data_IF_703474999963
#
_entry.id   IF_703474999963
#
_cell.length_a   1.000
_cell.length_b   1.000
_cell.length_c   1.000
_cell.angle_alpha   90.00
_cell.angle_beta   90.00
_cell.angle_gamma   90.00
#
_symmetry.space_group_name_H-M   'P 1'
#
loop_
_entity.id
_entity.type
_entity.pdbx_description
1 polymer ?
#
# COMPACT_ATOMS: atom_id res chain seq x y z
N UNK A 1 1.98 -17.50 -0.15
CA UNK A 1 2.57 -17.34 1.13
C UNK A 1 2.49 -18.84 1.45
N UNK A 2 1.23 -19.34 2.15
CA UNK A 2 1.63 -20.37 3.56
C UNK A 2 2.32 -22.00 2.56
N UNK A 3 2.23 -21.63 1.62
CA UNK A 3 2.69 -22.91 0.92
C UNK A 3 4.43 -23.04 1.35
N UNK A 4 4.97 -21.70 0.59
CA UNK A 4 6.41 -21.73 0.19
C UNK A 4 7.03 -21.68 2.14
N UNK A 5 5.72 -20.97 3.18
CA UNK A 5 6.39 -21.32 4.70
C UNK A 5 6.46 -22.65 5.28
N UNK A 6 5.77 -23.48 4.48
CA UNK A 6 6.11 -24.68 4.76
C UNK A 6 6.83 -25.78 3.87
N UNK A 7 7.48 -25.26 2.69
CA UNK A 7 8.29 -26.26 1.89
C UNK A 7 9.46 -26.75 2.55
N UNK A 8 9.63 -28.37 2.15
CA UNK A 8 11.08 -28.46 2.96
C UNK A 8 11.99 -27.79 2.92
N UNK A 9 12.37 -27.70 1.36
CA UNK A 9 13.66 -27.03 0.52
C UNK A 9 13.29 -25.34 0.79
N UNK A 10 12.59 -24.60 1.04
CA UNK A 10 12.66 -23.05 1.14
C UNK A 10 12.51 -22.91 3.06
N UNK A 11 13.97 -22.11 3.00
CA UNK A 11 13.78 -21.32 4.04
C UNK A 11 13.42 -20.19 3.96
N UNK A 12 12.71 -19.53 5.11
CA UNK A 12 11.94 -17.95 4.61
C UNK A 12 12.53 -17.34 6.20
N UNK A 13 13.35 -16.53 5.52
CA UNK A 13 13.83 -15.38 6.24
C UNK A 13 12.93 -13.63 6.17
N UNK A 14 12.08 -13.95 6.99
CA UNK A 14 11.56 -12.65 7.35
C UNK A 14 12.39 -11.54 8.17
N UNK A 15 11.63 -10.29 8.56
CA UNK A 15 11.98 -9.21 8.94
C UNK A 15 14.01 -9.41 9.01
N UNK A 16 14.52 -9.56 7.50
CA UNK A 16 15.82 -9.68 7.65
C UNK A 16 16.47 -9.44 6.11
N UNK A 17 17.24 -8.39 5.84
CA UNK A 17 18.38 -7.97 4.48
C UNK A 17 19.60 -8.59 4.18
N UNK A 18 19.62 -8.25 3.43
CA UNK A 18 21.50 -8.71 2.56
C UNK A 18 22.10 -7.65 3.40
N UNK A 19 23.02 -7.81 4.13
CA UNK A 19 24.19 -6.71 4.14
C UNK A 19 25.58 -6.81 3.68
N UNK A 20 25.77 -8.05 3.10
CA UNK A 20 26.99 -8.46 2.32
C UNK A 20 26.87 -9.29 1.34
N UNK A 21 27.63 -9.21 0.40
CA UNK A 21 27.24 -10.18 -0.63
C UNK A 21 28.75 -9.76 -1.98
N UNK A 22 29.41 -11.38 -2.14
CA UNK A 22 30.28 -11.50 -2.64
C UNK A 22 30.24 -12.73 -3.05
N UNK A 23 31.13 -12.68 -4.28
CA UNK A 23 31.79 -13.84 -4.91
C UNK A 23 31.67 -13.93 -6.87
N UNK A 24 31.18 -15.21 -7.19
CA UNK A 24 30.56 -15.49 -8.64
C UNK A 24 29.83 -16.27 -8.84
N UNK A 25 29.17 -16.56 -10.03
CA UNK A 25 28.11 -17.42 -10.51
C UNK A 25 28.60 -19.00 -9.89
N UNK A 26 27.72 -19.64 -9.59
CA UNK A 26 27.82 -20.93 -8.35
C UNK A 26 28.61 -20.80 -7.36
N UNK A 27 29.15 -19.99 -6.95
CA UNK A 27 29.77 -19.60 -5.60
C UNK A 27 29.77 -18.11 -5.15
N UNK A 28 29.10 -18.02 -4.84
CA UNK A 28 28.70 -16.31 -3.82
C UNK A 28 28.59 -16.99 -2.54
N UNK A 29 29.19 -15.71 -1.85
CA UNK A 29 28.82 -15.33 -0.09
C UNK A 29 28.01 -14.81 -0.30
N UNK A 30 27.05 -14.87 1.03
CA UNK A 30 25.98 -13.86 1.64
C UNK A 30 26.09 -13.36 2.92
N UNK A 31 25.93 -12.28 3.40
CA UNK A 31 25.52 -12.55 4.90
C UNK A 31 23.95 -11.80 5.28
N UNK A 32 23.50 -12.41 5.34
CA UNK A 32 21.89 -11.87 5.91
C UNK A 32 21.70 -11.70 7.72
N UNK A 33 21.44 -10.22 7.68
CA UNK A 33 20.69 -9.90 8.80
C UNK A 33 19.34 -9.69 9.35
N UNK A 34 18.95 -10.59 10.16
CA UNK A 34 17.81 -10.88 10.90
C UNK A 34 17.74 -9.95 11.81
N UNK A 35 16.93 -8.77 11.67
CA UNK A 35 16.17 -8.01 12.76
C UNK A 35 15.86 -8.73 14.20
N UNK A 36 16.31 -8.14 15.43
CA UNK A 36 15.54 -8.26 16.47
C UNK A 36 13.77 -8.47 16.43
N UNK A 37 13.27 -8.89 15.90
CA UNK A 37 11.49 -8.81 16.25
C UNK A 37 11.05 -8.63 18.19
N UNK A 38 11.46 -8.73 18.97
CA UNK A 38 11.63 -8.63 20.11
C UNK A 38 10.20 -9.92 20.94
N UNK A 39 9.78 -10.64 19.77
CA UNK A 39 9.06 -11.94 20.16
C UNK A 39 9.24 -13.07 19.35
N UNK A 40 9.11 -13.76 20.44
CA UNK A 40 10.01 -15.26 20.22
C UNK A 40 8.44 -15.73 18.91
N UNK A 41 9.48 -16.20 17.67
CA UNK A 41 8.30 -16.87 16.43
C UNK A 41 8.27 -18.36 17.03
N UNK A 42 9.01 -18.90 17.69
CA UNK A 42 8.74 -20.18 18.46
C UNK A 42 7.52 -20.48 19.39
N UNK A 43 6.95 -19.24 20.34
CA UNK A 43 6.62 -19.00 21.60
C UNK A 43 5.32 -18.58 21.23
N UNK A 44 5.63 -17.98 20.56
CA UNK A 44 3.96 -16.78 19.62
C UNK A 44 2.95 -17.00 19.16
N UNK A 45 1.54 -17.53 19.84
CA UNK A 45 0.35 -17.51 18.97
C UNK A 45 -0.16 -16.64 18.48
N UNK A 46 0.33 -15.61 17.99
CA UNK A 46 -0.16 -14.52 17.65
C UNK A 46 -1.77 -14.48 17.69
N UNK A 47 -2.36 -14.70 18.93
CA UNK A 47 -3.34 -14.20 19.87
C UNK A 47 -3.69 -12.47 19.70
N UNK A 48 -2.99 -11.71 19.82
CA UNK A 48 -3.27 -9.83 20.09
C UNK A 48 -3.56 -9.21 20.95
N UNK A 49 -3.40 -10.18 22.34
CA UNK A 49 -3.51 -9.65 23.68
C UNK A 49 -2.58 -8.41 24.14
N UNK A 50 -1.37 -8.37 23.76
CA UNK A 50 -0.55 -7.77 23.59
C UNK A 50 -0.35 -6.43 22.88
N UNK A 51 -1.01 -6.44 21.61
CA UNK A 51 -1.61 -5.61 20.70
C UNK A 51 -2.62 -4.75 21.51
N UNK A 52 -3.44 -4.90 22.15
CA UNK A 52 -4.56 -4.56 22.63
C UNK A 52 -4.21 -3.46 23.83
N UNK A 53 -2.97 -4.27 24.65
CA UNK A 53 -2.98 -3.57 25.60
C UNK A 53 -1.45 -2.48 25.66
N UNK A 54 -1.38 -2.65 24.33
CA UNK A 54 -0.51 -1.35 24.19
C UNK A 54 -0.61 0.07 24.08
N UNK A 55 -0.22 1.06 24.44
CA UNK A 55 -0.88 2.46 24.92
C UNK A 55 -0.66 3.35 23.60
N UNK A 56 0.60 2.69 22.82
CA UNK A 56 1.48 3.67 21.90
C UNK A 56 0.12 3.32 20.51
N UNK A 57 -0.07 4.90 19.83
CA UNK A 57 -0.44 4.29 18.51
C UNK A 57 0.12 5.11 17.52
N UNK A 58 0.58 5.15 16.49
CA UNK A 58 1.28 5.37 15.44
C UNK A 58 0.54 4.95 13.99
N UNK A 59 0.84 5.63 12.94
CA UNK A 59 0.46 5.07 11.73
C UNK A 59 0.65 3.93 11.26
N UNK A 60 -0.22 3.56 10.53
CA UNK A 60 0.56 1.89 9.99
C UNK A 60 1.09 2.25 8.15
N UNK A 61 2.04 1.32 8.35
CA UNK A 61 2.79 1.95 6.76
C UNK A 61 1.85 0.49 6.30
N UNK A 62 1.38 -0.62 6.48
CA UNK A 62 0.90 -1.23 5.34
C UNK A 62 -0.79 -0.41 5.25
N UNK A 63 -0.95 0.13 5.45
CA UNK A 63 -2.27 0.88 5.59
C UNK A 63 -2.12 2.68 5.07
N UNK A 64 -0.94 2.31 4.39
CA UNK A 64 0.10 3.61 3.81
C UNK A 64 -0.76 5.08 4.32
N UNK A 65 -0.76 4.73 6.23
CA UNK A 65 -0.64 5.73 7.00
C UNK A 65 -2.38 6.63 7.29
N UNK A 66 -3.06 5.49 6.32
CA UNK A 66 -4.54 5.67 6.76
C UNK A 66 -5.33 4.78 7.58
N UNK A 67 -4.24 3.91 8.26
CA UNK A 67 -4.73 3.37 9.18
C UNK A 67 -4.08 3.61 10.37
N UNK A 68 -4.02 3.36 11.85
CA UNK A 68 -2.89 3.44 13.31
C UNK A 68 -2.54 1.78 13.62
N UNK A 69 -1.48 1.50 13.36
CA UNK A 69 -1.05 0.46 14.82
C UNK A 69 -0.56 0.80 15.82
N UNK A 70 0.13 0.09 16.59
CA UNK A 70 0.29 -0.24 18.08
C UNK A 70 2.00 -0.55 17.77
N UNK A 71 2.64 -0.23 18.61
CA UNK A 71 4.19 0.03 18.70
C UNK A 71 4.70 -2.09 18.60
N UNK A 72 3.86 -2.83 19.26
CA UNK A 72 3.28 -4.47 19.09
C UNK A 72 2.34 -4.71 18.27
N UNK A 73 3.04 -5.07 16.86
CA UNK A 73 1.84 -5.09 15.57
C UNK A 73 2.22 -6.64 14.85
N UNK A 74 1.64 -7.14 13.85
CA UNK A 74 1.05 -8.03 12.56
C UNK A 74 1.22 -6.75 11.46
N UNK A 75 1.99 -6.74 10.60
CA UNK A 75 1.86 -5.81 9.06
C UNK A 75 0.49 -5.94 8.88
N UNK A 76 -0.57 -7.62 8.72
CA UNK A 76 -2.04 -8.05 8.41
C UNK A 76 -2.43 -8.96 8.93
N UNK A 77 -3.43 -9.57 9.07
CA UNK A 77 -4.15 -10.25 9.48
C UNK A 77 -3.41 -11.88 9.29
N UNK A 78 -3.06 -11.73 7.74
CA UNK A 78 -2.58 -13.03 7.06
C UNK A 78 -1.26 -13.32 6.96
N UNK A 79 -0.93 -12.16 7.68
CA UNK A 79 0.67 -12.41 7.67
C UNK A 79 1.34 -13.58 7.83
N UNK A 80 2.41 -13.74 7.05
CA UNK A 80 3.51 -15.48 7.67
C UNK A 80 4.42 -14.83 8.07
N UNK A 81 5.48 -15.38 8.75
CA UNK A 81 4.87 -16.19 9.77
C UNK A 81 3.74 -15.42 10.48
N UNK A 82 3.03 -16.10 11.15
CA UNK A 82 1.81 -15.47 12.09
C UNK A 82 2.16 -15.13 13.06
N UNK A 83 2.81 -14.25 13.43
CA UNK A 83 3.65 -13.12 14.84
C UNK A 83 3.61 -12.08 14.72
N UNK A 84 4.16 -11.62 15.58
CA UNK A 84 4.12 -10.28 15.83
C UNK A 84 5.50 -10.07 16.33
N UNK A 85 5.96 -8.57 15.84
CA UNK A 85 7.20 -7.86 16.00
C UNK A 85 7.05 -6.52 16.77
N UNK A 86 7.96 -5.87 17.50
CA UNK A 86 7.94 -4.58 18.50
C UNK A 86 8.93 -3.79 17.41
N UNK A 87 7.94 -2.12 17.00
CA UNK A 87 8.41 -1.71 16.67
C UNK A 87 9.19 -0.72 18.13
N UNK A 88 10.65 -0.75 18.13
CA UNK A 88 11.20 0.11 18.79
C UNK A 88 11.52 1.47 19.10
N UNK A 89 11.52 2.37 17.91
CA UNK A 89 11.80 3.34 17.72
C UNK A 89 10.47 4.00 18.02
N UNK A 90 9.09 3.30 18.10
CA UNK A 90 7.91 4.28 18.73
C UNK A 90 7.42 3.46 20.01
N UNK A 91 8.30 2.48 20.64
CA UNK A 91 7.79 1.82 21.63
C UNK A 91 8.12 2.60 23.16
N UNK A 92 7.39 2.95 23.83
CA UNK A 92 7.56 3.53 25.11
C UNK A 92 8.89 2.46 26.37
N UNK A 93 9.07 1.14 26.25
CA UNK A 93 9.70 0.83 26.74
C UNK A 93 11.15 0.80 26.31
N UNK A 94 11.54 2.29 26.78
CA UNK A 94 12.96 2.56 26.61
C UNK A 94 13.88 3.07 27.87
N UNK A 95 14.62 3.48 27.46
CA UNK A 95 15.79 4.15 28.84
C UNK A 95 14.95 4.85 29.92
N UNK A 96 14.25 5.58 29.57
CA UNK A 96 13.46 6.53 30.55
C UNK A 96 11.92 6.38 31.00
N UNK A 97 11.03 4.82 30.41
CA UNK A 97 9.70 4.77 30.47
C UNK A 97 9.76 3.40 30.60
N UNK A 98 9.40 3.06 32.03
CA UNK A 98 8.83 1.46 32.19
C UNK A 98 8.10 1.00 31.59
N UNK A 99 7.58 0.24 30.51
CA UNK A 99 6.42 -0.30 29.81
C UNK A 99 6.25 -1.36 29.26
N UNK A 100 5.69 -2.64 30.45
CA UNK A 100 5.70 -4.05 30.57
C UNK A 100 4.58 -4.93 30.03
N UNK A 101 3.33 -3.63 29.99
CA UNK A 101 2.10 -4.10 29.20
C UNK A 101 1.79 -5.25 28.45
N UNK A 102 2.66 -5.34 27.16
CA UNK A 102 2.40 -6.47 26.64
C UNK A 102 3.18 -7.90 27.07
N UNK A 103 4.47 -7.60 27.68
CA UNK A 103 5.46 -8.73 28.83
C UNK A 103 3.81 -9.16 29.50
N UNK A 104 3.03 -8.65 30.71
CA UNK A 104 2.08 -8.93 31.28
C UNK A 104 1.14 -9.37 30.86
N UNK A 105 0.61 -9.38 29.37
CA UNK A 105 -0.38 -9.99 28.67
C UNK A 105 -0.35 -10.62 27.57
N UNK A 106 1.41 -11.43 28.32
CA UNK A 106 1.65 -12.64 27.08
C UNK A 106 2.01 -13.80 27.96
N UNK A 107 0.87 -14.59 27.88
CA UNK A 107 0.68 -15.66 28.59
C UNK A 107 2.09 -16.98 28.29
N UNK A 108 2.36 -16.58 26.90
CA UNK A 108 3.28 -17.58 26.55
C UNK A 108 4.84 -17.18 26.60
N UNK A 109 4.88 -16.04 27.45
CA UNK A 109 6.55 -14.99 27.42
C UNK A 109 7.30 -15.19 26.11
N UNK A 110 6.45 -14.93 25.33
CA UNK A 110 7.21 -14.85 23.81
C UNK A 110 8.19 -13.58 23.63
N UNK A 111 7.70 -12.97 24.40
CA UNK A 111 7.99 -10.90 24.69
C UNK A 111 9.64 -10.77 24.85
N UNK A 112 10.39 -10.68 24.28
CA UNK A 112 11.92 -10.58 24.63
C UNK A 112 12.70 -9.03 24.10
N UNK A 113 12.63 -8.17 25.05
CA UNK A 113 13.35 -7.30 24.83
C UNK A 113 14.99 -6.62 24.46
N UNK A 114 15.75 -8.04 24.78
CA UNK A 114 16.83 -8.23 24.80
C UNK A 114 17.55 -8.93 23.87
N UNK A 115 16.32 -9.39 22.69
CA UNK A 115 16.79 -10.15 21.32
C UNK A 115 17.65 -9.27 20.67
N UNK A 116 18.91 -10.06 19.86
CA UNK A 116 19.80 -9.36 19.74
C UNK A 116 19.97 -9.09 17.90
N UNK A 117 18.91 -10.16 17.28
CA UNK A 117 19.18 -10.44 16.09
C UNK A 117 20.03 -11.77 15.99
N UNK A 118 20.38 -11.82 14.44
CA UNK A 118 21.03 -13.30 13.65
C UNK A 118 21.76 -12.69 12.67
N UNK A 119 23.21 -12.78 12.56
CA UNK A 119 23.84 -12.89 11.53
C UNK A 119 24.14 -14.46 10.89
N UNK A 120 23.44 -14.41 9.38
CA UNK A 120 23.40 -15.79 8.95
C UNK A 120 24.34 -15.45 8.04
N UNK A 121 25.77 -16.03 7.57
CA UNK A 121 26.70 -16.37 6.57
C UNK A 121 25.88 -17.67 5.77
N UNK A 122 26.06 -17.51 4.11
CA UNK A 122 25.34 -18.30 3.50
C UNK A 122 26.19 -18.87 2.21
N UNK A 123 26.58 -20.00 1.77
CA UNK A 123 27.15 -20.05 0.66
C UNK A 123 26.05 -20.21 -0.13
N UNK A 124 25.83 -19.51 -1.38
CA UNK A 124 25.18 -19.72 -2.60
C UNK A 124 25.49 -19.77 -3.83
N UNK A 125 24.47 -20.47 -4.89
CA UNK A 125 25.02 -20.48 -6.14
C UNK A 125 24.63 -19.80 -6.85
N UNK A 126 23.09 -19.53 -6.54
CA UNK A 126 22.59 -18.29 -7.69
C UNK A 126 21.39 -17.00 -6.74
N UNK A 127 21.52 -16.47 -7.39
CA UNK A 127 20.22 -14.93 -6.80
C UNK A 127 19.45 -14.98 -7.91
N UNK A 128 18.19 -14.84 -7.00
CA UNK A 128 17.16 -14.09 -7.96
C UNK A 128 16.51 -12.71 -7.43
N UNK A 129 16.56 -12.04 -7.84
CA UNK A 129 16.18 -10.33 -7.55
C UNK A 129 14.71 -10.17 -7.47
N UNK A 130 14.02 -10.18 -6.74
CA UNK A 130 12.90 -10.21 -6.67
C UNK A 130 12.26 -8.97 -5.39
N UNK A 131 12.38 -7.55 -5.15
CA UNK A 131 12.54 -6.85 -4.21
C UNK A 131 11.26 -6.10 -4.69
N UNK A 132 10.56 -5.83 -6.11
CA UNK A 132 9.38 -5.05 -5.97
C UNK A 132 9.74 -3.82 -6.43
N UNK A 133 8.89 -3.00 -5.82
CA UNK A 133 8.70 -1.67 -6.45
C UNK A 133 7.82 -0.64 -5.18
N UNK A 134 8.24 0.73 -5.45
CA UNK A 134 7.18 1.36 -4.98
C UNK A 134 6.57 2.32 -5.52
N UNK A 135 5.70 3.00 -5.02
CA UNK A 135 4.62 3.46 -5.22
C UNK A 135 5.57 5.43 -5.47
N UNK A 136 4.49 5.78 -6.44
CA UNK A 136 5.13 7.25 -6.72
C UNK A 136 4.59 8.30 -5.63
N UNK A 137 5.86 8.76 -5.25
CA UNK A 137 4.98 9.88 -4.55
C UNK A 137 4.29 11.32 -5.46
N UNK A 138 3.08 11.47 -5.12
CA UNK A 138 1.95 12.30 -5.75
C UNK A 138 2.51 13.78 -5.28
N UNK A 139 3.08 14.09 -4.21
CA UNK A 139 3.49 15.32 -4.25
C UNK A 139 4.23 15.90 -4.79
N UNK A 140 4.97 15.35 -5.84
CA UNK A 140 5.95 15.94 -6.94
C UNK A 140 4.96 16.58 -8.01
N UNK A 141 3.56 16.41 -7.83
CA UNK A 141 2.95 17.43 -8.84
C UNK A 141 1.74 18.10 -8.36
N UNK A 142 2.26 19.27 -8.01
CA UNK A 142 1.96 20.46 -7.11
C UNK A 142 0.62 20.57 -7.72
N UNK A 143 0.44 20.63 -8.62
CA UNK A 143 -1.48 21.06 -9.81
C UNK A 143 -2.36 20.11 -9.07
N UNK A 144 -1.72 18.53 -8.64
CA UNK A 144 -3.20 17.88 -8.21
C UNK A 144 -3.42 18.34 -7.22
N UNK A 145 -2.43 18.87 -6.19
CA UNK A 145 -2.71 18.71 -4.67
C UNK A 145 -2.54 17.87 -3.92
N UNK A 146 -1.90 16.72 -3.75
CA UNK A 146 -1.79 15.34 -3.24
C UNK A 146 -1.04 15.93 -1.81
N UNK A 147 -1.18 15.51 -0.62
CA UNK A 147 -0.57 16.10 0.31
C UNK A 147 -1.29 17.65 0.53
N UNK A 148 -2.11 18.28 0.34
CA UNK A 148 -2.86 19.50 0.40
C UNK A 148 -4.19 19.15 0.43
N UNK A 149 -4.78 18.61 -0.54
CA UNK A 149 -6.02 18.32 -0.53
C UNK A 149 -6.69 16.94 0.34
N UNK A 150 -7.63 16.77 1.05
CA UNK A 150 -7.78 15.98 2.06
C UNK A 150 -8.43 14.80 1.17
N UNK A 151 -9.07 15.20 0.39
CA UNK A 151 -9.96 14.38 -0.56
C UNK A 151 -9.12 13.78 -2.24
N UNK A 152 -7.64 13.96 -2.18
CA UNK A 152 -7.20 13.93 -3.39
C UNK A 152 -5.98 12.53 -2.73
N UNK A 153 -6.21 11.31 -3.33
CA UNK A 153 -5.56 9.98 -3.04
C UNK A 153 -5.04 9.47 -4.19
N UNK A 154 -3.73 8.89 -3.77
CA UNK A 154 -3.25 7.61 -4.47
C UNK A 154 -4.26 6.30 -4.97
N UNK A 155 -3.54 6.08 -5.85
CA UNK A 155 -4.53 4.48 -6.02
C UNK A 155 -3.72 3.53 -5.04
N UNK A 156 -3.29 3.20 -4.50
CA UNK A 156 -2.39 2.68 -3.19
C UNK A 156 -3.80 2.86 -1.83
N UNK A 157 -3.51 4.19 -1.37
CA UNK A 157 -4.76 4.36 -0.53
C UNK A 157 -6.01 3.93 -0.91
N UNK A 158 -6.80 4.32 -2.05
CA UNK A 158 -8.02 3.47 -2.55
C UNK A 158 -7.62 2.08 -2.61
N UNK A 159 -6.69 1.36 -2.85
CA UNK A 159 -6.85 -0.06 -2.60
C UNK A 159 -6.94 -0.85 -0.75
N UNK A 160 -5.95 0.28 -0.23
CA UNK A 160 -6.39 0.21 1.23
C UNK A 160 -7.93 0.61 1.70
N UNK A 161 -8.54 1.31 1.53
CA UNK A 161 -9.61 1.63 1.92
C UNK A 161 -10.69 0.38 1.26
N UNK A 162 -10.86 0.36 -0.22
CA UNK A 162 -11.18 -0.54 -0.74
C UNK A 162 -11.48 -2.65 -0.04
N UNK A 163 -10.12 -2.49 0.24
CA UNK A 163 -9.74 -3.79 1.50
C UNK A 163 -11.04 -3.91 2.25
N UNK A 164 -11.55 -5.41 2.43
CA UNK A 164 -12.21 -5.45 3.53
C UNK A 164 -11.50 -5.53 5.17
N UNK A 165 -10.88 -5.70 5.08
CA UNK A 165 -9.49 -5.87 6.42
C UNK A 165 -9.20 -4.84 6.74
N UNK A 166 -9.01 -3.70 5.23
CA UNK A 166 -8.77 -2.15 5.53
C UNK A 166 -9.08 -1.30 6.63
N UNK A 167 -8.76 -0.17 6.78
CA UNK A 167 -8.61 0.75 7.64
C UNK A 167 -10.18 1.31 7.43
N UNK A 168 -11.20 1.50 6.13
CA UNK A 168 -12.70 1.74 6.41
C UNK A 168 -13.49 0.43 5.99
N UNK A 169 -12.71 -0.96 6.35
CA UNK A 169 -13.61 -2.30 6.10
C UNK A 169 -14.34 -2.18 4.54
N UNK A 170 -13.83 -1.94 3.37
CA UNK A 170 -14.00 -1.97 2.41
C UNK A 170 -14.80 -0.64 1.99
N UNK A 171 -15.14 0.05 2.59
CA UNK A 171 -15.83 0.87 2.73
C UNK A 171 -15.39 2.37 1.49
N UNK A 172 -15.76 3.25 1.21
CA UNK A 172 -15.16 4.37 0.51
C UNK A 172 -15.83 5.63 1.13
N UNK A 173 -14.84 6.25 1.27
CA UNK A 173 -15.31 7.72 2.36
C UNK A 173 -13.93 8.92 1.85
N UNK A 174 -14.76 10.11 1.31
CA UNK A 174 -14.04 10.97 2.33
C UNK A 174 -13.21 11.89 2.91
N UNK A 175 -11.87 11.51 2.93
CA UNK A 175 -11.25 11.64 4.25
C UNK A 175 -11.72 13.16 5.36
N UNK A 176 -11.87 13.97 4.38
CA UNK A 176 -12.18 15.39 5.18
C UNK A 176 -13.43 15.44 5.69
N UNK A 177 -14.97 14.63 5.55
CA UNK A 177 -15.96 14.96 6.31
C UNK A 177 -16.33 13.06 6.50
N UNK A 178 -15.80 12.60 5.99
CA UNK A 178 -16.01 10.83 5.93
C UNK A 178 -17.34 10.27 5.62
N UNK A 179 -17.90 10.88 4.42
CA UNK A 179 -18.99 10.92 3.75
C UNK A 179 -18.87 9.91 2.66
N UNK A 180 -19.43 8.97 2.20
CA UNK A 180 -19.33 8.23 0.48
C UNK A 180 -19.44 9.27 -0.50
N UNK A 181 -18.56 9.31 -1.22
CA UNK A 181 -18.29 10.26 -2.00
C UNK A 181 -19.50 9.70 -3.16
N UNK A 182 -20.11 10.78 -3.86
CA UNK A 182 -20.88 10.38 -4.73
C UNK A 182 -20.36 10.53 -6.22
N UNK A 183 -19.40 11.60 -6.36
CA UNK A 183 -18.25 11.62 -7.68
C UNK A 183 -17.17 11.02 -7.20
N UNK A 184 -16.54 10.31 -8.17
CA UNK A 184 -14.89 10.07 -8.34
C UNK A 184 -14.02 10.18 -9.43
N UNK A 185 -13.45 11.22 -9.60
CA UNK A 185 -12.20 10.57 -10.65
C UNK A 185 -11.20 9.62 -10.76
N UNK A 186 -10.67 9.44 -11.24
CA UNK A 186 -9.50 8.72 -11.61
C UNK A 186 -8.67 8.94 -12.41
N UNK A 187 -7.36 9.59 -12.01
CA UNK A 187 -6.75 10.57 -13.44
C UNK A 187 -5.55 9.44 -13.48
N UNK A 188 -5.10 9.15 -15.07
CA UNK A 188 -3.87 7.87 -15.16
C UNK A 188 -2.71 8.81 -15.84
N UNK A 189 -1.81 7.86 -15.45
CA UNK A 189 -0.31 8.31 -15.72
C UNK A 189 0.08 9.24 -14.43
N UNK A 190 -0.19 9.45 -13.46
CA UNK A 190 0.50 9.88 -12.62
C UNK A 190 1.66 9.64 -12.14
N UNK A 191 2.72 10.12 -12.06
CA UNK A 191 4.32 10.12 -11.87
C UNK A 191 4.95 8.94 -13.44
N UNK A 192 3.84 8.69 -14.43
CA UNK A 192 4.74 8.18 -15.41
C UNK A 192 4.21 8.82 -16.79
N UNK A 193 4.62 8.59 -17.73
CA UNK A 193 4.85 9.14 -19.34
C UNK A 193 4.78 10.53 -18.92
N UNK A 194 5.66 10.84 -18.32
CA UNK A 194 5.85 12.81 -18.53
C UNK A 194 6.90 12.75 -18.57
N UNK A 195 7.81 14.21 -18.85
CA UNK A 195 8.92 15.13 -18.91
C UNK A 195 8.79 15.93 -18.22
N UNK A 196 10.33 15.86 -17.30
CA UNK A 196 10.10 16.91 -16.06
C UNK A 196 10.10 16.90 -14.85
N UNK A 197 10.53 17.20 -13.90
CA UNK A 197 10.62 17.35 -12.28
C UNK A 197 8.93 16.30 -11.80
N UNK A 198 7.98 16.86 -12.48
CA UNK A 198 6.58 16.94 -12.10
C UNK A 198 6.15 15.66 -12.75
N UNK A 199 6.52 15.41 -13.69
CA UNK A 199 5.97 13.99 -14.86
C UNK A 199 6.49 12.80 -13.81
N UNK A 200 7.07 12.57 -12.87
CA UNK A 200 7.86 11.45 -12.33
C UNK A 200 8.75 10.86 -13.74
N UNK A 201 8.69 9.72 -14.19
CA UNK A 201 9.10 8.75 -15.48
C UNK A 201 8.10 8.76 -16.74
N UNK A 202 9.63 8.67 -17.75
CA UNK A 202 9.23 8.55 -18.93
C UNK A 202 8.69 7.25 -19.76
N UNK A 203 8.68 6.54 -18.54
CA UNK A 203 8.33 4.76 -19.12
C UNK A 203 6.46 5.00 -18.51
N UNK A 204 6.31 3.81 -19.12
CA UNK A 204 4.46 3.74 -18.56
C UNK A 204 5.02 2.57 -17.50
N UNK A 205 4.39 2.69 -16.18
CA UNK A 205 3.90 1.70 -15.17
C UNK A 205 3.28 0.24 -15.66
N UNK A 206 2.43 0.35 -16.82
CA UNK A 206 1.77 -0.94 -17.21
C UNK A 206 0.17 -1.69 -16.52
N UNK A 207 0.58 -1.10 -15.16
CA UNK A 207 -0.40 -1.68 -14.25
C UNK A 207 -1.90 -0.79 -14.33
N UNK A 208 -1.25 0.46 -14.14
CA UNK A 208 -2.48 1.83 -13.54
C UNK A 208 -3.64 1.89 -14.22
N UNK A 209 -3.63 1.28 -15.68
CA UNK A 209 -4.90 1.36 -16.35
C UNK A 209 -5.77 0.64 -15.68
N UNK A 210 -5.27 -0.93 -16.22
CA UNK A 210 -6.05 -1.87 -15.18
C UNK A 210 -6.75 -1.98 -14.23
N UNK A 211 -5.20 -1.36 -13.50
CA UNK A 211 -5.99 -1.14 -11.51
C UNK A 211 -7.19 -0.35 -11.90
N UNK A 212 -7.09 0.67 -12.28
CA UNK A 212 -8.41 1.79 -12.44
C UNK A 212 -9.83 1.46 -13.15
N UNK A 213 -9.42 0.85 -13.97
CA UNK A 213 -10.65 -0.67 -14.51
C UNK A 213 -11.42 -1.02 -13.25
N UNK A 214 -10.67 -1.76 -12.66
CA UNK A 214 -10.74 -3.00 -11.47
C UNK A 214 -11.25 -1.73 -10.78
N UNK A 215 -10.93 -0.74 -10.36
CA UNK A 215 -11.28 0.16 -8.90
C UNK A 215 -12.73 0.47 -9.08
N UNK A 216 -13.06 0.63 -10.37
CA UNK A 216 -14.33 1.75 -11.03
C UNK A 216 -15.18 0.17 -10.43
N UNK A 217 -14.55 -0.94 -11.37
CA UNK A 217 -15.86 -2.23 -11.59
C UNK A 217 -16.03 -2.54 -9.53
N UNK A 218 -15.02 -2.44 -8.56
CA UNK A 218 -15.45 -2.98 -7.13
C UNK A 218 -16.08 -1.50 -6.53
N UNK A 219 -15.71 -0.54 -7.06
CA UNK A 219 -16.42 0.31 -6.40
C UNK A 219 -17.95 0.79 -6.69
N UNK A 220 -18.44 0.61 -8.03
CA UNK A 220 -19.64 0.69 -8.24
C UNK A 220 -20.60 -1.04 -7.79
N UNK A 221 -19.24 -1.80 -7.38
CA UNK A 221 -20.09 -3.29 -6.95
C UNK A 221 -20.43 -2.83 -5.20
N UNK A 222 -19.78 -1.66 -4.68
CA UNK A 222 -19.68 -2.15 -3.13
C UNK A 222 -20.30 -1.26 -2.83
N UNK A 223 -20.53 0.29 -3.72
CA UNK A 223 -20.91 1.36 -3.24
C UNK A 223 -22.08 2.04 -4.12
N UNK A 224 -23.51 1.95 -3.29
CA UNK A 224 -24.88 2.16 -4.63
C UNK A 224 -24.86 3.44 -4.26
N UNK A 225 -24.42 4.42 -3.82
CA UNK A 225 -24.64 5.76 -3.85
C UNK A 225 -23.55 6.74 -4.80
N UNK A 226 -22.88 5.86 -5.21
CA UNK A 226 -22.26 6.24 -6.98
C UNK A 226 -22.85 6.60 -8.23
N UNK A 227 -23.06 8.20 -7.90
CA UNK A 227 -24.09 8.73 -8.69
C UNK A 227 -22.49 8.56 -10.70
N UNK A 228 -21.43 8.97 -10.17
CA UNK A 228 -20.41 9.56 -11.76
C UNK A 228 -19.01 8.58 -11.29
N UNK A 229 -18.48 7.57 -12.27
CA UNK A 229 -17.25 8.22 -12.08
C UNK A 229 -16.36 8.38 -13.49
N UNK A 230 -15.19 8.90 -13.61
CA UNK A 230 -14.78 9.37 -14.75
C UNK A 230 -13.35 8.86 -14.83
N UNK A 231 -12.82 8.42 -15.56
CA UNK A 231 -11.60 8.03 -16.15
C UNK A 231 -10.54 9.12 -16.65
N UNK A 232 -9.72 9.64 -16.19
CA UNK A 232 -8.72 10.44 -17.51
C UNK A 232 -7.64 9.55 -18.03
N UNK A 233 -7.64 9.46 -19.02
CA UNK A 233 -6.80 9.01 -19.76
C UNK A 233 -5.84 9.79 -21.01
N UNK A 234 -4.78 9.10 -20.96
CA UNK A 234 -4.18 9.27 -22.89
C UNK A 234 -4.46 7.93 -23.74
N UNK A 235 -3.73 6.72 -23.64
CA UNK A 235 -4.34 5.51 -23.88
C UNK A 235 -4.77 4.43 -22.49
N UNK A 236 -5.68 3.88 -23.11
CA UNK A 236 -6.19 2.72 -22.37
C UNK A 236 -5.17 1.85 -22.64
N UNK A 237 -4.27 1.04 -22.03
CA UNK A 237 -3.40 0.36 -22.24
C UNK A 237 -3.84 -1.28 -21.22
N UNK A 238 -5.16 -1.86 -21.95
CA UNK A 238 -5.70 -3.07 -21.39
C UNK A 238 -4.66 -4.32 -22.14
N UNK A 239 -3.36 -4.15 -21.91
CA UNK A 239 -2.70 -5.26 -23.06
C UNK A 239 -2.42 -6.59 -21.46
N UNK A 240 -2.99 -7.63 -22.04
CA UNK A 240 -2.98 -8.83 -21.62
C UNK A 240 -4.44 -9.99 -22.08
N UNK A 241 -4.28 -11.39 -21.60
CA UNK A 241 -5.27 -12.24 -21.83
C UNK A 241 -6.64 -11.67 -20.59
N UNK A 242 -7.41 -11.55 -21.44
CA UNK A 242 -9.10 -10.85 -20.77
C UNK A 242 -8.83 -9.16 -20.52
N UNK A 243 -7.86 -8.77 -20.61
CA UNK A 243 -7.97 -7.52 -20.49
C UNK A 243 -8.88 -6.45 -21.01
N UNK A 244 -8.97 -6.99 -22.33
CA UNK A 244 -9.59 -5.94 -23.08
C UNK A 244 -10.99 -6.01 -23.20
N UNK A 245 -11.38 -7.31 -22.82
CA UNK A 245 -12.93 -8.02 -22.56
C UNK A 245 -13.07 -7.17 -21.10
N UNK A 246 -12.49 -7.07 -20.45
CA UNK A 246 -12.70 -6.24 -19.00
C UNK A 246 -12.90 -5.01 -19.14
N UNK A 247 -11.89 -4.30 -19.99
CA UNK A 247 -12.17 -2.71 -20.44
C UNK A 247 -13.76 -2.82 -21.41
N UNK A 248 -14.09 -3.59 -22.32
CA UNK A 248 -14.86 -3.51 -22.69
C UNK A 248 -16.76 -3.83 -22.14
N UNK A 249 -16.08 -4.66 -20.54
CA UNK A 249 -17.13 -4.76 -20.07
C UNK A 249 -17.45 -3.40 -18.95
N UNK A 250 -16.86 -2.66 -18.48
CA UNK A 250 -16.63 -1.74 -18.17
C UNK A 250 -16.85 -0.34 -19.02
N UNK A 251 -17.19 -0.45 -20.20
CA UNK A 251 -17.89 0.65 -20.65
C UNK A 251 -19.26 0.75 -20.39
N UNK A 252 -20.16 -0.69 -20.27
CA UNK A 252 -21.24 -0.73 -20.28
C UNK A 252 -21.58 -0.32 -18.79
N UNK A 253 -20.82 0.18 -17.98
CA UNK A 253 -21.16 0.56 -16.69
C UNK A 253 -22.31 1.98 -17.13
N UNK A 254 -22.86 2.38 -17.05
CA UNK A 254 -23.81 3.98 -16.92
C UNK A 254 -23.16 4.88 -16.35
N UNK A 255 -22.62 4.34 -14.88
CA UNK A 255 -22.02 5.74 -14.31
C UNK A 255 -20.57 6.09 -14.60
N UNK A 256 -20.19 4.94 -15.52
CA UNK A 256 -17.99 5.25 -15.56
C UNK A 256 -18.29 5.94 -17.09
N UNK A 257 -17.51 6.80 -16.86
CA UNK A 257 -16.95 7.89 -17.95
C UNK A 257 -15.62 7.33 -18.58
N UNK A 258 -15.07 7.33 -19.77
CA UNK A 258 -13.56 7.50 -19.89
C UNK A 258 -13.78 8.99 -20.88
N UNK A 259 -12.90 9.72 -20.47
CA UNK A 259 -12.65 11.07 -20.97
C UNK A 259 -10.66 11.14 -21.47
N UNK A 260 -10.64 10.70 -22.78
CA UNK A 260 -9.49 11.09 -23.24
C UNK A 260 -8.58 12.43 -22.85
N UNK A 261 -8.18 12.89 -22.32
CA UNK A 261 -7.52 13.95 -21.70
C UNK A 261 -6.48 14.04 -20.64
N UNK A 262 -5.10 14.63 -20.52
CA UNK A 262 -4.43 13.97 -19.18
C UNK A 262 -4.75 15.56 -18.66
N UNK A 263 -5.41 15.71 -17.20
CA UNK A 263 -5.52 17.00 -16.12
C UNK A 263 -4.54 17.57 -16.17
N UNK A 264 -5.14 18.78 -16.26
CA UNK A 264 -3.68 19.92 -16.06
C UNK A 264 -3.35 20.67 -14.40
N UNK A 265 -4.42 20.45 -13.73
CA UNK A 265 -4.62 20.68 -12.53
C UNK A 265 -6.24 20.30 -11.72
N UNK A 266 -6.04 20.13 -10.51
CA UNK A 266 -6.99 20.33 -9.81
C UNK A 266 -7.49 21.24 -8.46
N UNK A 267 -8.23 21.70 -8.26
CA UNK A 267 -8.38 22.99 -7.25
C UNK A 267 -9.42 22.40 -6.32
N UNK A 268 -9.62 22.88 -5.18
CA UNK A 268 -10.64 22.30 -4.10
C UNK A 268 -11.19 23.39 -3.71
N UNK A 269 -12.54 23.28 -3.73
CA UNK A 269 -13.83 24.47 -3.12
C UNK A 269 -12.98 24.10 -1.51
N UNK A 270 -12.74 25.23 -0.79
CA UNK A 270 -12.54 25.77 0.69
C UNK A 270 -13.64 25.41 1.72
N UNK A 271 -15.13 25.34 1.35
CA UNK A 271 -16.26 25.55 1.81
C UNK A 271 -16.48 24.21 2.17
N UNK A 272 -16.57 23.31 0.60
CA UNK A 272 -17.26 21.99 0.69
C UNK A 272 -16.14 21.17 0.33
N UNK A 273 -14.59 21.10 0.23
CA UNK A 273 -13.60 20.06 0.18
C UNK A 273 -14.02 19.17 -1.15
N UNK A 274 -14.64 19.64 -2.20
CA UNK A 274 -15.06 19.04 -3.22
C UNK A 274 -14.11 19.22 -4.22
N UNK A 275 -13.66 18.42 -5.29
CA UNK A 275 -12.52 19.17 -6.43
C UNK A 275 -13.40 19.24 -7.58
N UNK A 276 -12.68 20.36 -8.17
CA UNK A 276 -12.42 20.35 -9.72
C UNK A 276 -11.48 20.27 -10.27
N UNK A 277 -11.72 19.00 -11.54
CA UNK A 277 -10.14 18.25 -12.42
C UNK A 277 -10.56 19.56 -13.72
N UNK A 278 -9.13 19.89 -13.86
CA UNK A 278 -9.48 20.76 -15.40
C UNK A 278 -8.59 19.99 -16.73
N UNK A 279 -9.12 19.93 -17.40
CA UNK A 279 -9.10 18.96 -18.76
C UNK A 279 -9.41 19.29 -19.93
N UNK A 280 -8.81 19.25 -21.05
CA UNK A 280 -8.58 19.25 -22.26
C UNK A 280 -9.31 17.67 -22.74
N UNK A 281 -10.66 17.54 -23.08
CA UNK A 281 -11.55 15.89 -23.93
C UNK A 281 -11.02 16.21 -25.07
N UNK A 282 -9.62 15.48 -25.71
CA UNK A 282 -9.09 15.83 -26.84
C UNK A 282 -10.25 15.30 -27.95
N UNK A 283 -10.83 14.81 -27.91
CA UNK A 283 -12.10 14.17 -28.41
C UNK A 283 -13.41 14.54 -29.27
N UNK A 284 -13.57 15.95 -28.02
CA UNK A 284 -14.99 16.60 -28.30
C UNK A 284 -14.17 18.05 -28.27
N UNK A 285 -12.92 18.56 -27.94
CA UNK A 285 -12.14 19.73 -27.83
C UNK A 285 -12.92 20.24 -27.00
N UNK A 286 -13.71 19.92 -25.88
CA UNK A 286 -14.09 20.50 -24.62
C UNK A 286 -13.16 21.05 -23.61
N UNK A 287 -13.09 22.03 -23.21
CA UNK A 287 -12.30 22.16 -22.09
C UNK A 287 -13.37 22.63 -20.69
N UNK A 288 -13.03 21.74 -19.72
CA UNK A 288 -13.56 21.56 -18.97
C UNK A 288 -12.96 21.76 -17.37
#
# INVERSE_FOLDING_TARGET
MLDAGRHPNIEIMTHSELTYFEGKAGNFRATIKRHPRYVSEELCTGCGQCVEDCPVVVPNDFEVGMGARKAIYSPFAQAVPYTHIIDRENCLNGEFLVCNNCVNSCDRNAINFDDPGEEINLDIGSVIVATGFDVYDATAISSYGYGLYDNVLTNMELERMLNASGPTRGHIIRPSDRKVPKKIAFIQCVGSRGEGKEAGCQYCSRFCCMNAVKDCMLVKQHESEIEEMAVFYIDMRAAGKGFEEFYQRSLEVPELKYIRGRPSKIVEDPKTKDLTVYVEDVETGKIG
#
